data_IF_627970286153
#
_entry.id   IF_627970286153
#
_cell.length_a   1.000
_cell.length_b   1.000
_cell.length_c   1.000
_cell.angle_alpha   90.00
_cell.angle_beta   90.00
_cell.angle_gamma   90.00
#
_symmetry.space_group_name_H-M   'P 1'
#
loop_
_entity.id
_entity.type
_entity.pdbx_description
1 polymer ?
#
# COMPACT_ATOMS: atom_id res chain seq x y z
N UNK A 1 30.49 18.79 -11.16
CA UNK A 1 30.62 18.95 -9.39
C UNK A 1 29.68 17.93 -9.49
N UNK A 2 29.17 17.67 -8.08
CA UNK A 2 28.14 16.20 -7.96
C UNK A 2 27.31 16.82 -6.81
N UNK A 3 26.03 17.11 -6.96
CA UNK A 3 25.50 17.80 -6.06
C UNK A 3 24.39 16.56 -5.33
N UNK A 4 24.19 16.79 -3.87
CA UNK A 4 23.43 16.16 -3.04
C UNK A 4 21.65 16.99 -3.03
N UNK A 5 20.93 16.26 -3.23
CA UNK A 5 19.39 16.36 -2.95
C UNK A 5 18.82 15.62 -1.99
N UNK A 6 18.37 16.68 -1.27
CA UNK A 6 18.14 15.91 -0.25
C UNK A 6 16.55 16.58 0.07
N UNK A 7 15.35 15.60 -0.05
CA UNK A 7 14.04 15.88 0.07
C UNK A 7 13.36 15.43 1.15
N UNK A 8 12.87 16.11 2.02
CA UNK A 8 11.80 16.19 2.85
C UNK A 8 10.58 16.14 3.19
N UNK A 9 10.01 14.81 2.77
CA UNK A 9 8.88 14.62 3.29
C UNK A 9 7.73 15.20 4.74
N UNK A 10 6.93 16.20 4.11
CA UNK A 10 6.29 16.69 5.63
C UNK A 10 4.75 16.56 5.37
N UNK A 11 4.37 16.53 6.91
CA UNK A 11 2.73 16.27 7.03
C UNK A 11 2.95 16.76 8.37
N UNK A 12 2.92 17.86 9.17
CA UNK A 12 2.58 18.89 10.63
C UNK A 12 3.78 18.60 11.09
N UNK A 13 4.55 19.31 10.14
CA UNK A 13 5.89 19.63 10.61
C UNK A 13 6.83 21.19 10.71
N UNK A 14 5.97 21.82 11.13
CA UNK A 14 5.66 23.44 11.29
C UNK A 14 6.86 23.51 12.41
N UNK A 15 6.75 22.86 13.20
CA UNK A 15 7.95 22.96 14.11
C UNK A 15 9.35 22.39 14.20
N UNK A 16 9.23 21.54 13.31
CA UNK A 16 10.29 20.54 13.18
C UNK A 16 11.47 21.39 11.95
N UNK A 17 10.78 21.90 10.99
CA UNK A 17 11.44 22.63 9.82
C UNK A 17 12.66 23.80 9.96
N UNK A 18 12.17 24.58 11.08
CA UNK A 18 12.67 25.84 11.55
C UNK A 18 13.90 25.26 12.64
N UNK A 19 13.88 24.21 12.86
CA UNK A 19 14.75 23.15 13.95
C UNK A 19 15.97 22.60 13.61
N UNK A 20 15.71 22.12 12.29
CA UNK A 20 16.30 21.00 11.11
C UNK A 20 17.02 21.58 10.47
N UNK A 21 17.13 22.13 9.74
CA UNK A 21 17.38 22.87 8.54
C UNK A 21 18.71 23.91 8.74
N UNK A 22 18.98 24.25 9.50
CA UNK A 22 20.84 25.10 9.82
C UNK A 22 21.14 24.08 11.08
N UNK A 23 20.95 22.87 11.19
CA UNK A 23 21.76 21.71 11.80
C UNK A 23 22.10 20.94 10.08
N UNK A 24 21.15 20.75 9.36
CA UNK A 24 21.39 19.62 8.14
C UNK A 24 22.45 20.89 7.27
N UNK A 25 22.20 22.17 7.10
CA UNK A 25 23.26 23.36 6.54
C UNK A 25 24.45 23.01 7.25
N UNK A 26 25.05 23.19 8.62
CA UNK A 26 26.25 22.54 9.14
C UNK A 26 26.59 21.32 8.78
N UNK A 27 25.91 20.19 9.02
CA UNK A 27 26.48 18.73 8.50
C UNK A 27 26.95 18.68 7.06
N UNK A 28 26.35 19.41 6.79
CA UNK A 28 26.49 19.14 4.32
C UNK A 28 27.48 20.48 4.13
N UNK A 29 28.10 21.28 5.16
CA UNK A 29 29.40 22.01 4.77
C UNK A 29 30.44 21.06 3.70
N UNK A 30 30.44 21.83 3.20
CA UNK A 30 31.76 21.13 2.46
C UNK A 30 31.00 20.02 1.24
N UNK A 31 29.88 20.06 0.85
CA UNK A 31 29.02 19.58 0.11
C UNK A 31 27.71 20.41 -0.11
N UNK A 32 28.26 20.11 -2.38
CA UNK A 32 27.59 20.89 -2.51
C UNK A 32 25.69 20.25 -2.70
N UNK A 33 25.06 21.02 -2.15
CA UNK A 33 24.03 20.24 -1.69
C UNK A 33 22.19 21.69 -2.13
N UNK A 34 21.00 20.85 -2.54
CA UNK A 34 19.94 21.82 -2.18
C UNK A 34 18.81 20.66 -1.55
N UNK A 35 17.75 20.92 -0.56
CA UNK A 35 17.09 21.07 0.38
C UNK A 35 15.75 21.01 -0.28
N UNK A 36 14.52 19.94 -0.60
CA UNK A 36 13.77 19.90 -1.42
C UNK A 36 12.20 18.98 -0.03
N UNK A 37 11.71 20.76 0.02
CA UNK A 37 10.36 19.99 1.15
C UNK A 37 9.44 19.52 -0.06
N UNK A 38 8.53 18.56 0.40
CA UNK A 38 7.38 18.31 -0.41
C UNK A 38 6.45 17.68 0.42
N UNK A 39 5.49 18.70 1.18
CA UNK A 39 4.45 19.12 2.22
C UNK A 39 3.14 18.70 1.57
N UNK A 40 2.55 18.10 2.41
CA UNK A 40 0.86 17.49 1.27
C UNK A 40 -0.17 18.21 2.31
N UNK A 41 0.06 19.57 2.09
CA UNK A 41 -1.00 20.58 2.32
C UNK A 41 -1.40 20.39 3.82
N UNK A 42 -0.28 20.69 4.59
CA UNK A 42 0.30 20.90 6.00
C UNK A 42 -1.36 21.89 6.22
N UNK A 43 -2.35 21.37 7.29
CA UNK A 43 -3.02 22.13 8.22
C UNK A 43 -2.61 22.92 9.29
N UNK A 44 -1.24 22.43 9.62
CA UNK A 44 -0.28 23.40 10.92
C UNK A 44 0.63 24.98 9.87
N UNK A 45 0.91 24.65 8.57
CA UNK A 45 1.54 25.80 7.86
C UNK A 45 2.59 25.52 7.37
N UNK A 46 2.91 23.63 8.05
CA UNK A 46 4.24 23.66 7.13
C UNK A 46 4.96 24.29 5.87
N UNK A 47 4.35 24.00 4.96
CA UNK A 47 4.31 24.82 4.03
C UNK A 47 4.68 26.14 3.52
N UNK A 48 3.89 26.93 4.68
CA UNK A 48 3.97 28.55 4.80
C UNK A 48 5.53 29.19 5.24
N UNK A 49 5.61 28.26 6.32
CA UNK A 49 7.05 28.47 7.25
C UNK A 49 8.13 27.71 6.24
N UNK A 50 8.20 26.37 5.63
CA UNK A 50 8.84 26.45 4.49
C UNK A 50 9.04 27.04 3.49
N UNK A 51 8.20 27.75 2.63
CA UNK A 51 8.56 29.11 1.83
C UNK A 51 9.04 30.24 2.28
N UNK A 52 9.22 30.83 3.26
CA UNK A 52 9.53 32.34 4.13
C UNK A 52 10.61 31.46 4.42
N UNK A 53 11.42 30.56 5.17
CA UNK A 53 12.40 29.67 5.13
C UNK A 53 13.12 30.04 3.87
N UNK A 54 12.77 29.89 2.68
CA UNK A 54 13.12 29.41 1.35
C UNK A 54 13.54 31.05 0.43
N UNK A 55 12.58 31.83 1.34
CA UNK A 55 12.84 33.71 0.34
C UNK A 55 14.49 33.65 0.59
N UNK A 56 14.86 34.02 -1.06
CA UNK A 56 16.19 34.58 -1.11
C UNK A 56 17.28 33.32 -1.05
N UNK A 57 16.85 32.16 -1.27
CA UNK A 57 17.63 30.92 -1.19
C UNK A 57 17.58 30.28 -2.44
N UNK A 58 18.80 29.45 -2.98
CA UNK A 58 18.35 29.14 -4.19
C UNK A 58 18.87 27.55 -3.95
N UNK A 59 18.92 26.99 -2.54
CA UNK A 59 19.85 25.84 -1.96
C UNK A 59 18.46 25.34 -0.86
N UNK A 60 17.32 25.92 -1.23
CA UNK A 60 16.11 25.73 -0.78
C UNK A 60 14.93 25.66 -1.86
N UNK A 61 14.05 24.30 -1.95
CA UNK A 61 12.96 24.43 -2.51
C UNK A 61 11.59 23.78 -1.85
N UNK A 62 10.26 24.23 -2.17
CA UNK A 62 9.17 24.01 -1.49
C UNK A 62 8.26 23.21 -2.70
N UNK A 63 7.48 22.06 -2.04
CA UNK A 63 6.80 21.43 -3.11
C UNK A 63 5.23 21.36 -2.03
N UNK A 64 4.21 22.26 -2.24
CA UNK A 64 3.02 22.10 -1.66
C UNK A 64 1.97 21.51 -2.93
N UNK A 65 1.77 19.63 -2.36
CA UNK A 65 0.69 19.32 -2.52
C UNK A 65 -0.77 18.86 -2.72
N UNK A 66 -1.34 19.71 -3.36
CA UNK A 66 -2.75 19.89 -2.96
C UNK A 66 -3.64 18.57 -3.51
N UNK A 67 -4.26 17.43 -2.57
CA UNK A 67 -5.57 17.30 -3.14
C UNK A 67 -4.46 15.87 -3.14
N UNK A 68 -3.55 14.93 -2.84
CA UNK A 68 -2.61 14.17 -2.70
C UNK A 68 -2.03 14.19 -1.38
N UNK A 69 -1.57 12.80 -1.07
CA UNK A 69 -0.97 12.75 0.56
C UNK A 69 -0.04 10.86 0.10
N UNK A 70 0.52 10.98 0.60
CA UNK A 70 1.37 9.99 1.01
C UNK A 70 2.74 10.09 0.65
N UNK A 71 3.07 9.13 1.55
CA UNK A 71 4.82 9.40 1.70
C UNK A 71 5.63 9.12 0.71
N UNK A 72 5.66 8.02 0.32
CA UNK A 72 6.49 7.39 -1.32
C UNK A 72 5.93 8.29 -1.96
N UNK A 73 5.01 8.48 -2.68
CA UNK A 73 4.60 9.41 -3.74
C UNK A 73 5.29 11.04 -3.54
N UNK A 74 5.40 11.30 -1.98
CA UNK A 74 6.32 12.56 -1.73
C UNK A 74 7.77 12.57 -1.92
N UNK A 75 8.70 11.57 -1.94
CA UNK A 75 9.71 11.46 -1.76
C UNK A 75 9.71 10.80 -3.85
N UNK A 76 8.89 10.56 -4.53
CA UNK A 76 9.18 10.12 -5.74
C UNK A 76 9.27 11.65 -6.55
N UNK A 77 8.12 12.34 -5.87
CA UNK A 77 7.60 14.19 -6.61
C UNK A 77 8.92 14.13 -6.42
N UNK A 78 9.54 14.72 -4.98
CA UNK A 78 11.26 15.38 -4.90
C UNK A 78 12.41 15.20 -5.57
N UNK A 79 12.39 14.08 -5.22
CA UNK A 79 13.20 13.12 -6.68
C UNK A 79 13.43 13.21 -7.98
N UNK A 80 11.76 14.16 -8.54
CA UNK A 80 11.94 14.10 -10.39
C UNK A 80 11.95 15.53 -10.28
N UNK A 81 11.68 16.08 -9.21
CA UNK A 81 12.01 17.86 -9.16
C UNK A 81 13.58 18.24 -9.13
N UNK A 82 14.62 17.21 -8.04
CA UNK A 82 16.05 17.66 -7.75
C UNK A 82 16.78 17.52 -8.87
N UNK A 83 17.86 18.34 -8.72
CA UNK A 83 18.74 18.54 -9.83
C UNK A 83 20.02 17.43 -9.66
N UNK A 84 20.37 17.57 -8.39
CA UNK A 84 21.28 16.96 -8.12
C UNK A 84 21.83 15.47 -8.40
N UNK A 85 22.91 14.65 -8.48
CA UNK A 85 23.72 13.60 -9.24
C UNK A 85 22.93 12.03 -7.87
N UNK A 86 23.09 12.72 -6.84
CA UNK A 86 23.06 11.84 -5.45
C UNK A 86 21.58 12.55 -5.22
N UNK A 87 20.49 11.55 -4.93
CA UNK A 87 19.43 11.76 -3.78
C UNK A 87 19.42 11.58 -2.78
N UNK A 88 18.87 12.00 -1.89
CA UNK A 88 18.63 11.38 -0.30
C UNK A 88 17.32 11.83 0.44
N UNK A 89 16.86 11.32 1.33
CA UNK A 89 15.13 11.20 1.86
C UNK A 89 15.78 11.22 3.22
N UNK A 90 15.17 11.70 4.34
CA UNK A 90 14.80 11.74 5.71
C UNK A 90 13.48 11.97 6.41
N UNK A 91 13.39 11.66 7.32
CA UNK A 91 11.84 12.15 7.75
C UNK A 91 12.29 13.69 8.22
N UNK A 92 11.45 14.44 8.49
CA UNK A 92 11.70 15.89 9.30
C UNK A 92 11.38 15.87 10.52
N UNK A 93 11.24 14.91 11.25
CA UNK A 93 11.06 15.02 13.02
C UNK A 93 11.86 15.00 13.69
N UNK A 94 13.32 14.71 13.09
CA UNK A 94 13.93 14.77 13.65
C UNK A 94 14.86 13.24 14.37
N UNK A 95 14.04 12.16 14.09
CA UNK A 95 14.16 11.01 14.84
C UNK A 95 15.56 10.15 13.90
N UNK A 96 16.10 10.33 12.57
CA UNK A 96 16.74 10.13 11.70
C UNK A 96 18.50 11.12 12.41
N UNK A 97 19.36 9.95 12.36
CA UNK A 97 20.26 10.59 12.89
C UNK A 97 21.24 11.38 11.32
N UNK A 98 20.73 12.63 10.99
CA UNK A 98 20.73 13.41 10.46
C UNK A 98 22.95 14.02 9.83
N UNK A 99 23.59 13.08 11.08
CA UNK A 99 24.96 13.47 10.77
C UNK A 99 25.58 12.22 10.11
N UNK A 100 24.61 11.22 9.79
CA UNK A 100 25.19 10.31 8.68
C UNK A 100 24.77 10.71 7.51
N UNK A 101 23.79 12.19 7.13
CA UNK A 101 23.67 12.10 5.56
C UNK A 101 25.44 12.25 5.11
N UNK A 102 26.28 12.84 5.46
CA UNK A 102 28.05 12.81 4.53
C UNK A 102 28.09 11.20 4.26
N UNK A 103 28.09 10.45 5.04
CA UNK A 103 28.75 9.24 5.02
C UNK A 103 27.58 8.46 3.92
N UNK A 104 25.96 8.65 3.84
CA UNK A 104 25.63 8.39 2.94
C UNK A 104 25.86 8.89 1.80
N UNK A 105 26.00 10.03 1.41
CA UNK A 105 26.62 10.56 0.73
C UNK A 105 28.00 10.30 -0.25
N UNK A 106 28.95 9.80 0.35
CA UNK A 106 30.18 9.22 0.08
C UNK A 106 30.10 7.89 -0.63
N UNK A 107 29.03 7.60 0.53
CA UNK A 107 28.89 5.57 0.27
C UNK A 107 28.36 5.65 -1.28
N UNK A 108 28.11 6.57 -1.90
CA UNK A 108 26.67 6.38 -3.39
C UNK A 108 28.15 6.83 -3.87
N UNK A 109 28.44 8.39 -4.11
CA UNK A 109 30.06 8.85 -4.77
C UNK A 109 31.15 7.99 -4.91
N UNK A 110 30.96 6.82 -3.73
CA UNK A 110 32.21 5.44 -4.18
C UNK A 110 31.53 4.80 -4.68
N UNK A 111 30.51 4.58 -5.59
CA UNK A 111 29.96 3.80 -6.49
C UNK A 111 28.74 2.67 -6.00
N UNK A 112 28.49 3.07 -4.92
CA UNK A 112 26.99 2.19 -4.07
C UNK A 112 26.04 2.66 -5.08
N UNK A 113 25.21 2.02 -5.24
CA UNK A 113 23.48 2.28 -5.76
C UNK A 113 22.81 2.86 -4.83
N UNK A 114 22.90 2.13 -3.90
CA UNK A 114 22.02 3.00 -2.97
C UNK A 114 22.99 2.73 -1.20
N UNK A 115 23.01 4.05 -0.52
CA UNK A 115 22.91 3.59 0.98
C UNK A 115 22.48 3.97 1.70
N UNK A 116 22.04 2.83 2.80
CA UNK A 116 20.82 3.01 3.86
C UNK A 116 21.22 3.20 4.99
N UNK A 117 20.72 4.11 5.66
CA UNK A 117 21.08 4.48 7.09
C UNK A 117 19.76 3.18 7.80
N UNK A 118 20.65 1.99 8.13
CA UNK A 118 20.24 0.58 8.88
C UNK A 118 19.61 0.92 10.70
N UNK A 119 19.11 0.56 11.25
CA UNK A 119 18.60 0.33 12.39
C UNK A 119 19.10 -1.32 13.00
N UNK A 120 19.22 -2.22 12.15
CA UNK A 120 19.78 -3.88 12.92
C UNK A 120 20.88 -4.15 11.70
N UNK A 121 21.62 -2.92 11.54
CA UNK A 121 23.27 -3.59 11.21
C UNK A 121 24.25 -3.53 12.49
N UNK A 122 25.42 -4.15 12.72
CA UNK A 122 26.17 -3.59 14.24
C UNK A 122 26.08 -2.40 14.55
N UNK A 123 26.11 -1.81 15.94
CA UNK A 123 26.44 -0.46 15.88
C UNK A 123 24.73 0.02 15.66
N UNK A 124 23.96 -0.05 15.32
CA UNK A 124 22.64 0.31 15.09
C UNK A 124 21.41 0.06 16.06
N UNK A 125 20.30 0.94 16.24
CA UNK A 125 19.46 0.79 17.22
C UNK A 125 17.90 1.67 16.79
N UNK A 126 17.24 0.82 17.67
CA UNK A 126 15.91 1.27 17.52
C UNK A 126 15.36 2.49 18.48
N UNK A 127 16.57 2.03 19.58
CA UNK A 127 16.33 3.26 20.87
C UNK A 127 15.31 3.38 21.56
N UNK A 128 14.41 3.92 22.04
CA UNK A 128 13.45 3.62 23.46
C UNK A 128 12.19 3.15 22.29
N UNK A 129 12.54 2.31 21.61
CA UNK A 129 10.90 2.07 21.15
C UNK A 129 9.97 1.50 22.42
N UNK A 130 8.60 0.91 22.16
CA UNK A 130 8.05 0.37 22.81
C UNK A 130 8.18 -1.38 22.60
N UNK A 131 8.66 -2.59 23.40
CA UNK A 131 8.99 -3.38 22.57
C UNK A 131 7.61 -4.35 22.05
N UNK A 132 6.45 -3.83 21.87
CA UNK A 132 5.34 -4.28 21.07
C UNK A 132 5.74 -3.69 19.77
N UNK A 133 5.57 -2.31 19.29
CA UNK A 133 6.63 -2.11 18.26
C UNK A 133 7.72 -2.34 17.22
N UNK A 134 9.00 -2.27 18.46
CA UNK A 134 10.09 -3.32 17.86
C UNK A 134 9.57 -5.20 17.20
N UNK A 135 8.76 -5.37 17.79
CA UNK A 135 8.35 -6.64 17.17
C UNK A 135 7.82 -6.61 16.44
N UNK A 136 6.49 -5.98 16.28
CA UNK A 136 6.02 -5.64 15.10
C UNK A 136 6.73 -5.35 13.73
N UNK A 137 7.44 -4.32 13.90
CA UNK A 137 8.47 -4.04 12.90
C UNK A 137 9.83 -4.83 12.39
N UNK A 138 9.81 -6.18 13.34
CA UNK A 138 10.57 -7.35 13.07
C UNK A 138 10.28 -8.33 12.46
N UNK A 139 9.04 -8.72 12.43
CA UNK A 139 7.75 -9.60 11.87
C UNK A 139 7.65 -9.14 10.37
N UNK A 140 7.06 -7.96 10.85
CA UNK A 140 7.03 -6.73 8.87
C UNK A 140 8.48 -7.09 8.16
N UNK A 141 9.44 -6.77 8.91
CA UNK A 141 10.53 -6.69 8.30
C UNK A 141 10.70 -7.95 7.79
N UNK A 142 11.44 -8.93 8.19
CA UNK A 142 11.27 -10.47 8.18
C UNK A 142 10.54 -11.11 7.17
N UNK A 143 8.87 -10.38 6.48
CA UNK A 143 8.14 -10.77 6.02
C UNK A 143 8.99 -10.55 4.68
N UNK A 144 9.08 -8.76 4.50
CA UNK A 144 9.31 -8.17 3.70
C UNK A 144 10.60 -9.10 2.58
N UNK A 145 11.25 -9.15 3.56
CA UNK A 145 13.40 -10.14 3.46
C UNK A 145 12.89 -11.27 2.47
N UNK A 146 11.70 -12.27 3.01
CA UNK A 146 11.60 -13.57 2.74
C UNK A 146 11.09 -13.38 1.54
N UNK A 147 9.73 -12.47 1.24
CA UNK A 147 9.00 -12.50 0.30
C UNK A 147 9.52 -11.50 -1.17
N UNK A 148 10.44 -10.44 -0.78
CA UNK A 148 10.70 -9.93 -1.97
C UNK A 148 12.41 -9.88 -2.12
N UNK A 149 13.37 -11.13 -1.54
CA UNK A 149 14.22 -11.57 -1.42
C UNK A 149 15.53 -10.20 -1.51
N UNK A 150 15.15 -9.45 -0.92
CA UNK A 150 16.34 -8.07 -0.99
C UNK A 150 17.50 -8.52 -0.20
N UNK A 151 18.62 -7.93 -0.32
CA UNK A 151 20.09 -7.99 0.40
C UNK A 151 20.18 -7.17 1.61
N UNK A 152 19.18 -6.54 2.29
CA UNK A 152 19.29 -5.59 2.81
C UNK A 152 19.09 -5.93 4.69
N UNK A 153 19.58 -5.22 6.13
CA UNK A 153 18.89 -5.61 7.00
C UNK A 153 17.58 -4.94 7.18
N UNK A 154 17.93 -3.47 6.79
CA UNK A 154 16.43 -3.07 7.42
C UNK A 154 15.95 -2.19 5.96
N UNK A 155 15.11 -3.03 5.02
CA UNK A 155 14.65 -2.31 3.71
C UNK A 155 13.50 -1.52 4.00
N UNK A 156 13.01 -1.02 5.56
CA UNK A 156 12.18 -0.14 5.81
C UNK A 156 12.57 0.90 6.20
N UNK A 157 13.45 1.59 5.80
CA UNK A 157 14.28 2.70 6.65
C UNK A 157 13.64 3.94 5.35
N UNK A 158 13.48 4.56 5.94
CA UNK A 158 12.99 5.86 5.81
C UNK A 158 14.00 6.95 5.27
N UNK A 159 15.36 6.15 5.59
CA UNK A 159 16.78 7.19 5.49
C UNK A 159 17.44 6.65 4.64
N UNK A 160 18.00 6.63 4.01
CA UNK A 160 18.70 6.48 2.38
C UNK A 160 19.36 7.57 1.50
N UNK A 161 20.24 6.96 0.76
CA UNK A 161 20.64 8.06 -0.03
C UNK A 161 20.53 7.12 -1.81
N UNK A 162 20.42 7.28 -3.21
CA UNK A 162 20.63 6.80 -3.69
C UNK A 162 21.51 7.72 -5.51
N UNK A 163 21.89 6.79 -6.18
CA UNK A 163 22.66 7.57 -7.61
C UNK A 163 21.32 8.06 -8.48
N UNK A 164 21.09 9.07 -8.98
CA UNK A 164 20.04 9.65 -9.52
C UNK A 164 19.92 8.66 -11.00
N UNK A 165 20.81 8.10 -11.21
CA UNK A 165 20.92 7.29 -12.64
C UNK A 165 20.09 6.01 -12.64
N UNK A 166 20.30 5.54 -11.48
CA UNK A 166 19.66 4.53 -10.96
C UNK A 166 18.22 4.51 -10.32
N UNK A 167 18.04 5.38 -10.04
CA UNK A 167 16.25 6.13 -9.54
C UNK A 167 15.59 6.43 -10.61
N UNK A 168 16.26 6.90 -11.90
CA UNK A 168 15.92 7.21 -13.38
C UNK A 168 15.33 5.85 -14.21
N UNK A 169 16.18 5.06 -14.24
CA UNK A 169 15.97 3.70 -14.62
C UNK A 169 14.83 3.04 -13.98
N UNK A 170 14.60 3.18 -12.52
CA UNK A 170 13.47 2.30 -12.28
C UNK A 170 11.77 3.32 -11.47
N UNK A 171 11.75 4.19 -11.79
CA UNK A 171 10.92 5.65 -11.63
C UNK A 171 9.44 4.87 -12.15
N UNK A 172 9.64 4.59 -13.46
CA UNK A 172 7.99 4.27 -14.06
C UNK A 172 7.75 2.76 -13.70
N UNK A 173 8.65 2.07 -12.52
CA UNK A 173 8.14 0.85 -11.82
C UNK A 173 7.89 0.77 -10.67
N UNK A 174 7.81 1.73 -10.16
CA UNK A 174 7.98 2.63 -8.40
C UNK A 174 5.99 2.46 -8.57
N UNK A 175 5.97 2.18 -7.59
CA UNK A 175 3.77 2.00 -6.30
C UNK A 175 3.94 3.28 -5.96
N UNK A 176 3.51 4.42 -6.39
CA UNK A 176 3.60 5.58 -5.45
C UNK A 176 2.25 5.70 -4.33
N UNK A 177 1.24 4.32 -4.37
CA UNK A 177 0.94 4.35 -3.43
C UNK A 177 0.85 3.74 -2.04
N UNK A 178 2.16 3.45 -1.90
CA UNK A 178 3.04 3.20 -0.91
C UNK A 178 3.16 3.57 0.37
N UNK A 179 4.02 3.22 1.79
CA UNK A 179 4.94 4.60 2.33
C UNK A 179 6.18 3.91 2.45
N UNK A 180 6.60 2.82 1.69
CA UNK A 180 7.65 2.14 2.18
C UNK A 180 8.99 2.13 0.74
N UNK A 181 9.33 3.55 0.41
CA UNK A 181 9.77 3.69 -0.58
C UNK A 181 10.96 2.82 -0.93
N UNK A 182 11.90 2.41 0.19
CA UNK A 182 13.24 1.97 -0.25
C UNK A 182 12.89 0.59 -0.20
N UNK A 183 11.96 -0.18 0.23
CA UNK A 183 11.45 -1.79 -0.34
C UNK A 183 11.07 -1.63 -1.52
N UNK A 184 10.57 -0.87 -2.19
CA UNK A 184 9.67 -0.42 -3.75
C UNK A 184 11.31 -0.27 -4.51
N UNK A 185 12.09 0.66 -3.97
CA UNK A 185 13.21 0.45 -4.97
C UNK A 185 13.89 -0.62 -4.74
N UNK A 186 14.26 -1.04 -3.62
CA UNK A 186 14.78 -2.24 -3.50
C UNK A 186 14.14 -3.31 -4.56
N UNK A 187 13.11 -3.63 -4.57
CA UNK A 187 12.50 -4.43 -5.51
C UNK A 187 12.93 -4.33 -6.66
N UNK A 188 12.91 -2.90 -7.23
CA UNK A 188 13.06 -2.78 -8.97
C UNK A 188 14.47 -2.36 -9.23
N UNK A 189 15.13 -2.47 -8.66
CA UNK A 189 16.80 -1.82 -9.05
C UNK A 189 17.70 -3.50 -9.43
N UNK A 190 18.50 -3.17 -10.17
CA UNK A 190 19.06 -4.53 -10.51
C UNK A 190 19.77 -5.08 -9.60
N UNK A 191 19.69 -6.79 -9.25
CA UNK A 191 20.69 -7.56 -8.69
C UNK A 191 21.38 -7.51 -7.97
N UNK A 192 22.69 -7.11 -8.77
CA UNK A 192 23.30 -6.64 -9.17
C UNK A 192 24.25 -5.15 -8.45
N UNK A 193 22.72 -4.55 -8.08
CA UNK A 193 22.88 -2.91 -7.06
C UNK A 193 23.75 -3.26 -5.97
N UNK A 194 25.10 -2.70 -5.92
CA UNK A 194 25.66 -2.83 -4.60
C UNK A 194 24.85 -1.89 -3.62
N UNK A 195 24.16 -2.29 -2.24
CA UNK A 195 23.31 -1.66 -1.59
C UNK A 195 24.54 -1.62 -0.39
N UNK A 196 25.01 -0.25 0.58
CA UNK A 196 25.51 -0.14 2.21
C UNK A 196 24.37 -0.04 2.61
N UNK A 197 25.19 -0.45 3.71
CA UNK A 197 24.56 -0.39 5.12
C UNK A 197 25.24 0.31 6.25
N UNK A 198 24.28 1.42 6.51
CA UNK A 198 25.44 2.28 7.97
C UNK A 198 24.47 2.34 9.02
N UNK A 199 25.02 1.97 9.99
CA UNK A 199 24.56 1.83 11.74
C UNK A 199 23.80 3.71 11.93
N UNK A 200 22.80 3.32 12.43
CA UNK A 200 22.58 4.65 13.45
C UNK A 200 21.58 4.31 14.11
N UNK A 201 21.28 5.48 15.69
CA UNK A 201 20.39 5.15 16.50
C UNK A 201 19.00 5.98 16.33
N UNK A 202 17.90 4.78 16.09
CA UNK A 202 16.71 5.87 15.65
C UNK A 202 16.19 6.50 17.31
N UNK A 203 16.16 8.29 17.05
CA UNK A 203 16.25 9.10 18.46
C UNK A 203 14.60 9.23 18.24
N UNK A 204 14.25 9.84 19.63
CA UNK A 204 13.04 10.38 19.93
C UNK A 204 12.62 11.31 19.18
N UNK A 205 11.16 11.40 18.54
CA UNK A 205 10.48 12.48 17.72
C UNK A 205 10.70 14.01 18.29
N UNK A 206 11.22 14.59 18.12
CA UNK A 206 11.25 15.94 18.34
C UNK A 206 9.82 16.56 18.91
N UNK A 207 9.00 16.97 18.31
CA UNK A 207 7.56 17.15 18.34
C UNK A 207 6.58 16.38 17.38
N UNK A 208 5.70 16.01 18.06
CA UNK A 208 4.26 16.01 17.59
C UNK A 208 4.20 14.37 17.62
N UNK A 209 3.08 13.52 16.96
CA UNK A 209 2.43 12.28 17.42
C UNK A 209 2.74 10.71 16.33
N UNK A 210 2.86 10.20 16.56
CA UNK A 210 3.43 8.92 15.68
C UNK A 210 1.98 8.45 14.73
N UNK A 211 2.45 8.63 13.18
CA UNK A 211 1.42 8.56 12.05
C UNK A 211 1.50 7.23 11.82
N UNK A 212 1.80 5.90 12.44
CA UNK A 212 1.56 4.56 12.30
C UNK A 212 -0.12 4.26 12.71
N UNK A 213 -0.69 4.38 11.55
CA UNK A 213 -2.39 3.69 11.93
C UNK A 213 -1.90 2.25 11.06
N UNK A 214 -3.61 1.63 11.51
CA UNK A 214 -3.98 0.09 11.03
C UNK A 214 -3.54 -0.02 9.57
N UNK A 215 -4.08 1.69 9.08
CA UNK A 215 -4.20 1.74 7.61
C UNK A 215 -3.03 1.66 6.67
N UNK A 216 -1.39 2.01 7.32
CA UNK A 216 -0.45 2.17 7.17
C UNK A 216 0.00 0.50 7.29
N UNK A 217 -0.74 -0.53 8.03
CA UNK A 217 -0.28 -1.89 7.93
C UNK A 217 -0.86 -3.13 7.13
N UNK A 218 -2.13 -2.19 6.92
CA UNK A 218 -3.07 -2.85 5.69
C UNK A 218 -2.05 -2.35 3.83
N UNK A 219 -2.05 -1.18 4.14
CA UNK A 219 -1.32 -0.36 2.78
C UNK A 219 0.08 -1.39 2.43
N UNK A 220 0.80 -1.90 3.75
CA UNK A 220 1.92 -2.29 3.42
C UNK A 220 1.58 -3.88 3.26
N UNK A 221 0.86 -4.63 3.49
CA UNK A 221 0.29 -5.98 3.47
C UNK A 221 -0.30 -6.16 1.99
N UNK A 222 -0.90 -5.23 1.28
CA UNK A 222 -1.34 -5.16 0.21
C UNK A 222 -0.35 -4.58 -0.76
N UNK A 223 0.66 -4.07 -0.46
CA UNK A 223 2.15 -3.76 -0.77
C UNK A 223 2.93 -4.88 -1.56
N UNK A 224 3.12 -5.88 0.02
CA UNK A 224 3.71 -7.16 -0.19
C UNK A 224 3.23 -8.36 -0.93
N UNK A 225 1.76 -8.08 -1.20
CA UNK A 225 0.89 -8.86 -1.78
C UNK A 225 1.17 -8.83 -3.55
N UNK A 226 0.80 -7.37 -3.63
CA UNK A 226 1.20 -7.00 -5.28
C UNK A 226 2.48 -7.36 -5.54
N UNK A 227 3.51 -6.73 -5.12
CA UNK A 227 4.78 -7.25 -5.61
C UNK A 227 5.10 -8.68 -5.72
N UNK A 228 4.63 -9.75 -4.70
CA UNK A 228 5.08 -10.99 -5.23
C UNK A 228 3.71 -11.94 -5.45
N UNK A 229 2.52 -12.02 -4.92
CA UNK A 229 1.55 -12.40 -5.94
C UNK A 229 0.70 -12.19 -6.42
N UNK A 230 0.65 -10.39 -6.28
CA UNK A 230 -0.52 -9.61 -7.37
C UNK A 230 -0.24 -9.44 -9.07
N UNK A 231 1.31 -10.14 -9.05
CA UNK A 231 1.32 -10.39 -10.38
C UNK A 231 0.61 -11.30 -11.60
N UNK A 232 0.11 -12.28 -10.74
CA UNK A 232 -0.59 -13.63 -10.74
C UNK A 232 -1.86 -12.72 -10.63
N UNK A 233 -1.96 -12.91 -9.55
CA UNK A 233 -3.59 -13.09 -8.97
C UNK A 233 -3.58 -11.42 -8.39
N UNK A 234 -5.12 -10.86 -9.06
CA UNK A 234 -4.60 -9.07 -8.53
C UNK A 234 -5.83 -9.13 -7.25
N UNK A 235 -5.31 -8.40 -6.14
CA UNK A 235 -5.64 -8.07 -4.91
C UNK A 235 -7.42 -8.03 -4.77
N UNK A 236 -8.10 -7.23 -5.79
CA UNK A 236 -9.01 -7.35 -6.55
C UNK A 236 -9.85 -8.32 -6.50
N UNK A 237 -9.18 -8.93 -7.30
CA UNK A 237 -9.98 -10.72 -7.11
C UNK A 237 -10.02 -11.23 -5.74
N UNK A 238 -8.73 -11.34 -5.04
CA UNK A 238 -9.02 -12.26 -3.98
C UNK A 238 -10.00 -11.46 -2.17
N UNK A 239 -9.89 -10.11 -2.39
CA UNK A 239 -10.99 -9.08 -2.14
C UNK A 239 -12.42 -9.58 -2.74
N UNK A 240 -12.70 -9.89 -3.59
CA UNK A 240 -14.03 -10.28 -4.10
C UNK A 240 -14.26 -11.50 -4.20
N UNK A 241 -12.97 -12.66 -4.02
CA UNK A 241 -13.42 -14.17 -3.58
C UNK A 241 -14.07 -14.06 -1.94
N UNK A 242 -12.80 -13.07 -0.97
CA UNK A 242 -13.52 -13.14 0.52
C UNK A 242 -14.84 -12.88 0.66
N UNK A 243 -15.38 -11.66 -0.27
CA UNK A 243 -16.79 -11.05 -0.26
C UNK A 243 -17.64 -12.24 -0.58
N UNK A 244 -17.18 -13.13 -1.18
CA UNK A 244 -18.25 -14.53 -2.25
C UNK A 244 -18.25 -15.70 -0.56
N UNK A 245 -17.56 -15.44 0.08
CA UNK A 245 -17.00 -16.38 0.96
C UNK A 245 -17.88 -16.06 1.87
N UNK A 246 -17.84 -14.82 2.63
CA UNK A 246 -18.65 -14.09 3.45
C UNK A 246 -20.14 -14.39 3.00
N UNK A 247 -20.67 -13.65 1.99
CA UNK A 247 -21.85 -14.48 1.19
C UNK A 247 -22.35 -15.45 1.68
N UNK A 248 -21.63 -16.71 1.89
CA UNK A 248 -22.32 -17.57 1.73
C UNK A 248 -22.62 -17.72 3.21
N UNK A 249 -21.46 -17.45 4.15
CA UNK A 249 -22.02 -17.37 5.79
C UNK A 249 -23.41 -16.50 6.16
N UNK A 250 -23.41 -14.97 4.90
CA UNK A 250 -24.84 -14.34 5.05
C UNK A 250 -26.13 -15.27 4.92
N UNK A 251 -25.47 -15.63 3.78
CA UNK A 251 -26.84 -16.47 2.91
C UNK A 251 -27.60 -17.41 4.58
N UNK A 252 -26.84 -18.32 4.73
CA UNK A 252 -26.42 -19.47 5.89
C UNK A 252 -27.57 -19.04 7.01
N UNK A 253 -26.91 -17.93 7.32
CA UNK A 253 -27.57 -16.84 8.83
C UNK A 253 -29.29 -16.24 8.42
N UNK A 254 -29.11 -15.90 7.35
CA UNK A 254 -30.31 -15.02 6.84
C UNK A 254 -31.72 -16.15 6.44
N UNK A 255 -30.95 -17.86 5.65
CA UNK A 255 -32.02 -18.59 6.08
C UNK A 255 -32.53 -19.30 6.80
N UNK A 256 -31.52 -19.35 8.53
CA UNK A 256 -31.89 -19.67 9.47
C UNK A 256 -32.82 -18.96 10.40
N UNK A 257 -32.62 -17.50 10.12
CA UNK A 257 -33.16 -16.14 10.56
C UNK A 257 -34.64 -15.96 9.64
N UNK A 258 -34.70 -16.97 8.46
CA UNK A 258 -36.06 -16.81 8.11
C UNK A 258 -37.04 -17.58 7.82
N UNK A 259 -36.37 -18.81 8.33
CA UNK A 259 -36.94 -19.87 8.61
C UNK A 259 -37.40 -20.53 10.13
N UNK A 260 -36.88 -19.73 11.24
CA UNK A 260 -36.98 -20.04 12.63
C UNK A 260 -38.20 -18.65 12.98
N UNK A 261 -37.70 -17.47 12.09
CA UNK A 261 -38.68 -15.73 13.09
C UNK A 261 -39.66 -15.21 11.88
N UNK A 262 -39.86 -15.81 10.92
CA UNK A 262 -40.56 -15.39 9.74
C UNK A 262 -41.28 -16.19 9.47
N UNK A 263 -41.31 -17.31 8.93
CA UNK A 263 -41.99 -18.68 8.82
C UNK A 263 -42.60 -19.38 9.61
N UNK A 264 -41.70 -19.30 10.62
CA UNK A 264 -42.41 -19.91 11.94
C UNK A 264 -42.93 -20.90 11.87
N UNK A 265 -42.63 -22.36 11.04
CA UNK A 265 -43.27 -23.02 10.37
C UNK A 265 -42.42 -24.20 11.16
N UNK A 266 -43.81 -24.99 11.89
CA UNK A 266 -43.60 -26.11 12.95
C UNK A 266 -43.68 -28.00 12.09
N UNK A 267 -43.45 -27.28 10.81
CA UNK A 267 -43.14 -28.40 9.92
C UNK A 267 -42.88 -28.15 8.42
N UNK A 268 -41.54 -28.89 8.06
CA UNK A 268 -40.79 -28.72 6.94
C UNK A 268 -41.87 -28.87 5.52
N UNK A 269 -41.90 -27.69 4.85
CA UNK A 269 -42.81 -27.71 3.31
C UNK A 269 -42.03 -27.24 2.74
N UNK A 270 -42.31 -27.70 1.55
CA UNK A 270 -41.79 -27.12 0.44
C UNK A 270 -41.57 -25.64 -0.62
N UNK A 271 -42.59 -25.22 -0.10
CA UNK A 271 -42.83 -23.73 -0.59
C UNK A 271 -42.35 -22.62 0.87
N UNK A 272 -42.45 -23.37 2.11
CA UNK A 272 -41.50 -22.67 3.02
C UNK A 272 -39.64 -22.35 2.63
N UNK A 273 -39.17 -23.67 2.64
CA UNK A 273 -37.94 -23.45 2.21
C UNK A 273 -37.88 -22.78 1.04
N UNK A 274 -38.38 -22.92 -0.28
CA UNK A 274 -38.45 -22.16 -1.34
C UNK A 274 -38.09 -20.56 -1.23
N UNK A 275 -39.42 -19.93 -0.29
CA UNK A 275 -39.18 -18.64 -0.21
C UNK A 275 -38.09 -17.93 0.93
N UNK A 276 -37.74 -18.96 1.85
CA UNK A 276 -36.19 -18.88 2.52
C UNK A 276 -34.55 -19.03 2.36
N UNK A 277 -34.94 -19.78 1.10
CA UNK A 277 -33.73 -19.58 0.05
C UNK A 277 -34.05 -18.81 -0.58
N UNK A 278 -34.92 -18.14 -1.32
CA UNK A 278 -34.73 -17.43 -2.30
C UNK A 278 -34.98 -15.90 -1.51
N UNK A 279 -35.26 -15.53 -0.53
CA UNK A 279 -34.46 -14.47 0.26
C UNK A 279 -33.69 -14.72 1.27
N UNK A 280 -33.12 -15.18 1.40
CA UNK A 280 -31.43 -15.52 2.09
C UNK A 280 -30.48 -15.27 0.91
N UNK A 281 -31.30 -15.71 -0.33
CA UNK A 281 -30.02 -15.65 -1.56
C UNK A 281 -29.85 -13.65 -1.75
N UNK A 282 -31.02 -13.47 -2.18
CA UNK A 282 -31.31 -11.91 -2.28
C UNK A 282 -30.35 -11.32 -1.06
N UNK A 283 -30.60 -11.53 0.12
CA UNK A 283 -29.90 -10.90 1.28
C UNK A 283 -28.26 -11.18 1.25
N UNK A 284 -27.58 -12.30 0.55
CA UNK A 284 -26.65 -12.39 0.57
C UNK A 284 -25.98 -11.65 -1.10
N UNK A 285 -26.77 -11.93 -2.00
CA UNK A 285 -26.53 -10.82 -3.17
C UNK A 285 -26.14 -9.13 -2.78
N UNK A 286 -27.11 -8.67 -2.40
CA UNK A 286 -27.45 -7.04 -1.48
C UNK A 286 -26.01 -7.35 -1.04
N UNK A 287 -25.73 -7.65 0.41
CA UNK A 287 -24.50 -7.90 1.27
C UNK A 287 -23.17 -7.54 0.10
N UNK A 288 -22.94 -9.06 -0.50
CA UNK A 288 -21.91 -9.12 -1.54
C UNK A 288 -21.86 -7.75 -2.32
N UNK A 289 -22.79 -7.15 -2.96
CA UNK A 289 -22.90 -5.80 -3.82
C UNK A 289 -22.27 -4.73 -2.79
N UNK A 290 -22.73 -4.79 -1.77
CA UNK A 290 -22.08 -3.60 -1.15
C UNK A 290 -20.84 -3.18 -0.43
N UNK A 291 -20.57 -4.43 -0.23
CA UNK A 291 -19.27 -4.73 0.31
C UNK A 291 -18.43 -4.66 -0.32
N UNK A 292 -18.41 -5.00 -1.48
CA UNK A 292 -17.88 -4.94 -3.10
C UNK A 292 -17.28 -3.40 -2.90
N UNK A 293 -18.75 -2.92 -3.36
CA UNK A 293 -18.64 -1.50 -4.10
C UNK A 293 -17.88 -0.75 -2.55
N UNK A 294 -17.74 -0.67 -1.34
CA UNK A 294 -17.30 -0.28 0.07
C UNK A 294 -15.44 -0.41 -0.21
N UNK A 295 -15.57 -1.78 -0.61
CA UNK A 295 -13.70 -2.78 0.00
C UNK A 295 -13.30 -3.35 -1.09
N UNK A 296 -13.80 -3.67 -1.87
CA UNK A 296 -13.16 -4.64 -3.32
C UNK A 296 -12.75 -3.36 -4.11
N UNK A 297 -13.66 -2.74 -4.44
CA UNK A 297 -13.80 -1.34 -5.47
C UNK A 297 -13.76 -0.36 -5.06
N UNK A 298 -13.25 0.40 -3.89
CA UNK A 298 -13.56 1.27 -3.04
C UNK A 298 -12.69 2.43 -4.21
N UNK A 299 -12.04 2.54 -5.22
CA UNK A 299 -11.79 3.09 -5.96
C UNK A 299 -12.44 4.25 -7.37
N UNK A 300 -13.88 3.30 -6.98
CA UNK A 300 -14.50 3.52 -8.67
C UNK A 300 -15.83 3.17 -7.81
N UNK A 301 -16.25 3.38 -6.24
CA UNK A 301 -17.40 3.24 -5.44
C UNK A 301 -18.59 3.74 -6.23
N UNK A 302 -19.46 3.10 -6.38
CA UNK A 302 -20.96 3.87 -6.70
C UNK A 302 -21.59 4.34 -6.00
N UNK A 303 -22.32 5.24 -6.18
CA UNK A 303 -22.94 6.56 -5.27
C UNK A 303 -24.58 6.85 -6.08
N UNK A 304 -25.59 6.66 -4.93
CA UNK A 304 -27.01 7.54 -5.64
C UNK A 304 -27.32 6.52 -6.90
N UNK A 305 -27.79 7.31 -8.13
CA UNK A 305 -28.06 6.49 -9.41
C UNK A 305 -27.28 5.70 -9.73
N UNK A 306 -26.11 5.74 -9.85
CA UNK A 306 -25.28 4.67 -10.47
C UNK A 306 -25.10 3.63 -9.60
N UNK A 307 -25.52 3.49 -8.44
CA UNK A 307 -24.82 2.15 -7.20
C UNK A 307 -27.13 1.51 -7.42
N UNK A 308 -27.61 1.90 -8.22
CA UNK A 308 -28.76 1.25 -8.76
C UNK A 308 -28.88 0.67 -10.06
N UNK A 309 -28.18 1.22 -10.59
CA UNK A 309 -27.93 0.73 -11.80
C UNK A 309 -26.53 -0.60 -11.87
N UNK A 310 -25.69 -0.05 -10.80
CA UNK A 310 -24.36 -1.30 -10.59
C UNK A 310 -24.98 -2.32 -9.96
N UNK A 311 -25.90 -2.38 -8.97
CA UNK A 311 -27.04 -3.22 -8.26
C UNK A 311 -27.44 -3.96 -9.95
N UNK A 312 -27.97 -3.68 -10.06
CA UNK A 312 -28.84 -4.41 -11.45
C UNK A 312 -27.90 -5.15 -12.18
N UNK A 313 -26.32 -4.85 -12.89
CA UNK A 313 -25.64 -5.10 -13.65
C UNK A 313 -24.98 -6.31 -12.75
N UNK A 314 -24.58 -6.12 -11.59
CA UNK A 314 -23.95 -7.45 -10.44
C UNK A 314 -25.39 -8.23 -10.65
N UNK A 315 -26.21 -8.51 -10.28
CA UNK A 315 -27.31 -9.31 -10.56
C UNK A 315 -27.41 -9.70 -11.86
N UNK A 316 -26.97 -9.60 -12.91
CA UNK A 316 -27.19 -9.93 -14.45
C UNK A 316 -25.90 -10.89 -14.58
N UNK A 317 -24.45 -10.25 -13.73
CA UNK A 317 -23.44 -10.91 -13.64
C UNK A 317 -23.68 -12.32 -13.14
N UNK A 318 -23.75 -12.35 -11.48
CA UNK A 318 -24.03 -13.41 -10.79
C UNK A 318 -24.73 -14.46 -11.71
N UNK A 319 -26.14 -14.31 -12.12
CA UNK A 319 -27.43 -14.71 -13.07
C UNK A 319 -26.17 -15.57 -14.34
N UNK A 320 -25.29 -15.41 -14.72
CA UNK A 320 -25.18 -15.92 -15.63
C UNK A 320 -23.31 -16.86 -14.90
N UNK A 321 -22.85 -16.25 -14.08
CA UNK A 321 -21.83 -17.01 -13.35
C UNK A 321 -22.82 -18.11 -12.99
N UNK A 322 -23.74 -18.23 -12.23
CA UNK A 322 -24.57 -19.47 -11.99
C UNK A 322 -24.65 -20.77 -13.01
N UNK A 323 -24.87 -19.94 -14.41
CA UNK A 323 -24.86 -20.80 -15.72
C UNK A 323 -23.34 -21.29 -16.14
N UNK A 324 -22.53 -20.34 -15.60
CA UNK A 324 -21.21 -20.89 -16.12
C UNK A 324 -20.82 -21.98 -15.34
N UNK A 325 -21.02 -21.90 -13.70
CA UNK A 325 -20.86 -22.91 -12.97
C UNK A 325 -21.53 -24.16 -13.51
N UNK A 326 -22.63 -24.11 -14.03
CA UNK A 326 -23.36 -25.48 -13.91
C UNK A 326 -23.01 -26.20 -15.22
N UNK A 327 -22.82 -25.14 -16.14
CA UNK A 327 -21.99 -25.92 -17.15
C UNK A 327 -20.79 -26.46 -17.39
N UNK A 328 -20.39 -25.71 -16.43
CA UNK A 328 -18.78 -26.37 -16.46
C UNK A 328 -18.67 -27.13 -15.91
N UNK A 329 -19.56 -27.42 -14.52
CA UNK A 329 -19.65 -28.67 -13.42
C UNK A 329 -20.17 -29.90 -14.50
N UNK A 330 -21.41 -29.97 -15.31
CA UNK A 330 -22.19 -31.20 -15.92
C UNK A 330 -21.45 -31.60 -16.61
N UNK A 331 -20.28 -30.50 -17.55
CA UNK A 331 -19.54 -30.98 -18.63
C UNK A 331 -18.13 -31.66 -17.95
N UNK A 332 -17.42 -31.27 -17.15
CA UNK A 332 -16.46 -31.95 -16.65
C UNK A 332 -17.27 -33.36 -16.02
N UNK A 333 -18.37 -33.78 -15.41
CA UNK A 333 -19.24 -34.37 -15.04
C UNK A 333 -18.99 -35.06 -15.78
N UNK A 334 -19.52 -35.14 -17.15
CA UNK A 334 -19.88 -35.94 -18.40
C UNK A 334 -18.70 -36.67 -19.35
N UNK A 335 -17.41 -35.58 -18.87
CA UNK A 335 -16.34 -36.82 -19.12
C UNK A 335 -15.94 -37.57 -18.12
N UNK A 336 -16.17 -37.81 -17.22
CA UNK A 336 -15.87 -38.86 -16.13
C UNK A 336 -14.99 -38.25 -15.30
N UNK A 337 -14.92 -36.46 -14.88
CA UNK A 337 -14.22 -37.02 -13.93
C UNK A 337 -14.74 -36.72 -12.62
N UNK A 338 -14.36 -36.74 -11.44
CA UNK A 338 -14.80 -36.93 -10.66
C UNK A 338 -15.62 -35.65 -9.68
N UNK A 339 -16.67 -36.30 -9.47
CA UNK A 339 -17.84 -35.40 -9.04
C UNK A 339 -17.74 -34.37 -8.32
N UNK A 340 -17.05 -34.33 -6.79
CA UNK A 340 -16.43 -33.41 -6.26
C UNK A 340 -15.76 -32.26 -6.73
N UNK A 341 -14.57 -32.48 -7.84
CA UNK A 341 -13.59 -31.88 -8.83
C UNK A 341 -14.32 -31.15 -9.77
N UNK A 342 -15.48 -31.89 -9.85
CA UNK A 342 -16.52 -30.84 -11.34
C UNK A 342 -17.07 -30.06 -10.74
N UNK A 343 -17.56 -30.07 -9.90
CA UNK A 343 -18.69 -28.91 -8.93
C UNK A 343 -17.28 -27.77 -8.34
N UNK A 344 -16.13 -28.03 -7.74
CA UNK A 344 -15.33 -27.65 -7.51
C UNK A 344 -14.92 -26.32 -8.28
N UNK A 345 -14.45 -27.28 -9.61
CA UNK A 345 -13.78 -26.38 -10.66
C UNK A 345 -14.92 -25.60 -11.69
N UNK A 346 -16.41 -25.67 -11.31
CA UNK A 346 -17.29 -25.16 -12.06
C UNK A 346 -17.45 -24.23 -11.01
N UNK A 347 -17.36 -24.06 -9.72
CA UNK A 347 -17.41 -22.76 -8.60
C UNK A 347 -16.64 -21.90 -8.96
N UNK A 348 -15.49 -22.73 -9.21
CA UNK A 348 -13.93 -21.06 -9.40
C UNK A 348 -14.41 -20.33 -10.79
N UNK A 349 -14.89 -21.60 -11.92
CA UNK A 349 -14.98 -20.79 -13.24
C UNK A 349 -16.21 -19.77 -13.03
N UNK A 350 -17.34 -20.12 -12.04
CA UNK A 350 -18.33 -19.29 -12.11
C UNK A 350 -18.17 -17.79 -11.07
N UNK A 351 -16.92 -18.08 -10.11
CA UNK A 351 -16.18 -16.99 -9.35
C UNK A 351 -15.05 -16.12 -9.98
N UNK A 352 -14.99 -17.24 -11.34
CA UNK A 352 -14.17 -15.76 -12.24
C UNK A 352 -14.96 -15.38 -13.33
N UNK A 353 -15.98 -15.99 -13.45
CA UNK A 353 -16.41 -15.05 -14.50
C UNK A 353 -17.30 -13.84 -13.97
N UNK A 354 -17.82 -14.03 -12.78
CA UNK A 354 -18.82 -12.97 -11.87
C UNK A 354 -17.78 -12.03 -11.54
N UNK A 355 -16.04 -12.62 -11.38
CA UNK A 355 -15.04 -10.91 -11.29
C UNK A 355 -14.95 -10.51 -12.48
N UNK A 356 -14.73 -10.82 -13.17
CA UNK A 356 -14.26 -10.55 -14.22
C UNK A 356 -15.67 -9.68 -15.02
N UNK A 357 -16.22 -9.99 -15.79
CA UNK A 357 -17.82 -9.27 -16.05
C UNK A 357 -17.81 -7.88 -14.85
N UNK A 358 -18.04 -8.04 -13.49
CA UNK A 358 -18.33 -7.18 -12.50
C UNK A 358 -17.23 -6.20 -12.49
N UNK A 359 -15.88 -5.93 -12.70
CA UNK A 359 -15.11 -5.75 -12.83
C UNK A 359 -14.94 -4.49 -14.28
N UNK A 360 -15.38 -5.20 -15.33
CA UNK A 360 -15.75 -4.53 -16.74
C UNK A 360 -16.65 -3.94 -16.78
N UNK A 361 -18.02 -4.37 -16.74
CA UNK A 361 -19.27 -3.73 -16.53
C UNK A 361 -19.96 -3.03 -15.77
N UNK A 362 -19.98 -3.38 -14.29
CA UNK A 362 -20.18 -3.11 -13.04
C UNK A 362 -19.15 -1.36 -12.54
N UNK A 363 -18.60 -2.19 -12.07
CA UNK A 363 -17.42 -1.65 -11.86
C UNK A 363 -15.94 -0.70 -12.43
N UNK A 364 -16.73 -0.08 -13.29
CA UNK A 364 -15.78 0.55 -14.90
C UNK A 364 -14.88 1.65 -14.17
N UNK A 365 -13.14 0.46 -14.46
CA UNK A 365 -12.30 1.89 -14.12
C UNK A 365 -11.98 3.02 -15.18
#
# INVERSE_FOLDING_TARGET
MCVLSLVLPTYNEAKNIPELLPKLEEILTGIEHEIIIVDDDSPDGTWHIALELAQGREDLHVIRRLGRRGLSSAVIEGFLAAKGDVFAVMDADGQHDFELLPALYHAVRSGSGIAVGSRYVEGGSVGEWDERRQVLSRIATRLALFLCAVKVKDPMSGFFAIERSLFERVVTKLNPKGFKILLDLLVCVPRETQVTEHPFTFRKRLHGQSKLSLRVQVDFLEYLYDVTVGKYIPLTFVKYSLVGTLGVFVHLCAYYAITRFVLQSSHPSVGGFSIAVIGATETAIVFNFFLNNIWTFAGQRLQGKQAAVGFLKFNIACLFGALVNWGVSTSLFALKWQEFLAVFLGAMAGVMWNYTVNRIFTWKE
#
